data_IF_102534887467
#
_entry.id   IF_102534887467
#
_cell.length_a   1.000
_cell.length_b   1.000
_cell.length_c   1.000
_cell.angle_alpha   90.00
_cell.angle_beta   90.00
_cell.angle_gamma   90.00
#
_symmetry.space_group_name_H-M   'P 1'
#
loop_
_entity.id
_entity.type
_entity.pdbx_description
1 polymer ?
#
# COMPACT_ATOMS: atom_id res chain seq x y z
N UNK A 1 1.09 1.15 7.70
CA UNK A 1 1.06 1.71 6.37
C UNK A 1 0.07 0.82 5.45
N UNK A 2 -1.09 1.15 4.88
CA UNK A 2 -1.43 -0.28 3.97
C UNK A 2 -2.01 0.38 3.25
N UNK A 3 -2.06 1.71 2.82
CA UNK A 3 -2.48 3.08 1.74
C UNK A 3 -1.35 2.43 0.50
N UNK A 4 -2.02 2.16 -1.06
CA UNK A 4 -0.94 2.25 -2.08
C UNK A 4 -1.30 3.77 -2.91
N UNK A 5 -0.31 4.65 -3.13
CA UNK A 5 -0.14 5.83 -3.71
C UNK A 5 1.09 6.22 -3.98
N UNK A 6 0.90 6.40 -5.50
CA UNK A 6 1.98 6.94 -6.69
C UNK A 6 1.76 8.08 -6.76
N UNK A 7 2.72 9.13 -7.14
CA UNK A 7 2.52 10.08 -7.48
C UNK A 7 3.77 11.09 -7.84
N UNK A 8 3.43 11.81 -9.22
CA UNK A 8 4.29 12.55 -9.98
C UNK A 8 3.90 14.14 -9.80
N UNK A 9 4.80 15.13 -9.54
CA UNK A 9 4.85 16.23 -9.25
C UNK A 9 5.81 16.82 -10.40
N UNK A 10 5.61 18.00 -10.91
CA UNK A 10 6.24 18.92 -11.43
C UNK A 10 6.20 20.26 -10.93
N UNK A 11 7.09 21.15 -11.47
CA UNK A 11 7.45 22.86 -10.78
C UNK A 11 7.37 23.39 -12.05
N UNK A 12 7.07 24.28 -12.57
CA UNK A 12 7.35 25.25 -13.93
C UNK A 12 8.53 25.79 -13.41
N UNK A 13 9.41 26.73 -13.97
CA UNK A 13 10.35 27.45 -13.70
C UNK A 13 9.73 28.79 -13.26
N UNK A 14 8.37 29.12 -13.90
CA UNK A 14 7.72 30.20 -14.44
C UNK A 14 6.57 30.78 -13.38
N UNK A 15 6.27 29.24 -12.45
CA UNK A 15 5.16 29.58 -11.60
C UNK A 15 4.88 28.81 -10.31
N UNK A 16 4.57 28.91 -9.34
CA UNK A 16 5.00 28.71 -8.10
C UNK A 16 3.90 27.35 -7.77
N UNK A 17 2.81 27.24 -8.90
CA UNK A 17 2.12 25.87 -8.45
C UNK A 17 2.83 24.73 -8.91
N UNK A 18 2.49 23.77 -8.09
CA UNK A 18 2.63 22.61 -8.44
C UNK A 18 1.91 21.49 -9.11
N UNK A 19 2.05 20.73 -10.47
CA UNK A 19 0.92 20.46 -11.09
C UNK A 19 1.91 18.81 -11.53
N UNK A 20 0.92 17.81 -12.00
CA UNK A 20 1.06 16.58 -11.69
C UNK A 20 -0.69 15.90 -11.89
N UNK A 21 -0.23 14.71 -11.07
CA UNK A 21 -1.14 13.43 -10.71
C UNK A 21 -0.75 12.61 -9.32
N UNK A 22 -1.70 12.70 -8.57
CA UNK A 22 -1.93 11.77 -7.27
C UNK A 22 -2.87 10.26 -7.89
N UNK A 23 -2.50 9.44 -7.83
CA UNK A 23 -3.19 8.12 -7.99
C UNK A 23 -3.25 7.65 -6.13
N UNK A 24 -4.30 6.86 -6.22
CA UNK A 24 -4.56 6.23 -4.70
C UNK A 24 -5.59 4.92 -4.88
N UNK A 25 -5.29 3.87 -4.81
CA UNK A 25 -5.99 2.51 -4.83
C UNK A 25 -5.36 1.09 -4.51
N UNK A 26 -6.13 0.28 -5.06
CA UNK A 26 -5.81 -1.13 -3.59
C UNK A 26 -4.18 -1.66 -4.88
N UNK A 27 -3.95 -1.07 -5.99
CA UNK A 27 -2.69 -1.56 -6.69
C UNK A 27 -1.48 -1.69 -5.53
N UNK A 28 -0.87 -2.94 -5.35
CA UNK A 28 0.45 -3.34 -4.46
C UNK A 28 1.53 -3.06 -5.81
N UNK A 29 2.47 -2.54 -5.14
CA UNK A 29 3.64 -3.08 -6.12
C UNK A 29 3.85 -4.11 -6.69
N UNK A 30 3.31 -4.73 -7.92
CA UNK A 30 3.20 -6.34 -8.33
C UNK A 30 3.14 -6.33 -10.09
N UNK A 31 3.62 -7.22 -10.60
CA UNK A 31 3.28 -7.22 -11.90
C UNK A 31 1.52 -8.09 -11.70
N UNK A 32 1.00 -8.40 -11.18
CA UNK A 32 -0.29 -8.74 -10.92
C UNK A 32 -1.24 -7.64 -10.65
N UNK A 33 -1.01 -6.87 -10.10
CA UNK A 33 -1.94 -5.86 -10.16
C UNK A 33 -1.26 -4.61 -11.35
N UNK A 34 -0.50 -4.16 -11.12
CA UNK A 34 -0.66 -3.30 -12.60
C UNK A 34 -0.35 -3.98 -14.14
N UNK A 35 -0.16 -5.76 -14.29
CA UNK A 35 0.09 -6.05 -15.59
C UNK A 35 1.77 -6.25 -15.66
N UNK A 36 1.83 -7.22 -16.81
CA UNK A 36 3.08 -7.67 -17.41
C UNK A 36 2.75 -7.64 -18.78
N UNK A 37 3.64 -6.86 -19.03
CA UNK A 37 3.03 -6.79 -21.19
C UNK A 37 3.80 -8.10 -21.85
N UNK A 38 3.25 -9.48 -22.45
CA UNK A 38 3.41 -10.11 -22.94
C UNK A 38 3.86 -10.04 -24.71
N UNK A 39 5.45 -10.44 -25.05
CA UNK A 39 5.39 -10.09 -26.70
C UNK A 39 4.65 -10.33 -27.68
N UNK A 40 4.16 -9.87 -28.63
CA UNK A 40 3.75 -10.43 -30.03
C UNK A 40 4.33 -12.43 -30.13
N UNK A 41 3.23 -13.43 -30.38
CA UNK A 41 3.41 -14.42 -30.67
C UNK A 41 4.53 -14.33 -31.99
N UNK A 42 5.82 -15.22 -31.89
CA UNK A 42 6.56 -15.65 -32.90
C UNK A 42 5.66 -16.54 -33.75
N UNK A 43 4.67 -16.83 -33.72
CA UNK A 43 4.30 -17.90 -34.41
C UNK A 43 3.02 -17.86 -35.12
N UNK A 44 2.27 -16.81 -34.82
CA UNK A 44 1.24 -16.58 -35.60
C UNK A 44 1.55 -15.07 -36.11
N UNK A 45 1.41 -15.05 -37.55
CA UNK A 45 1.96 -13.93 -38.31
C UNK A 45 0.35 -12.84 -38.00
N UNK A 46 0.69 -11.73 -37.49
CA UNK A 46 -0.09 -10.54 -36.62
C UNK A 46 -0.47 -10.54 -35.68
N UNK A 47 0.11 -11.90 -34.91
CA UNK A 47 -0.22 -11.29 -33.08
C UNK A 47 0.24 -9.94 -32.40
N UNK A 48 -0.57 -9.42 -31.90
CA UNK A 48 -0.17 -7.86 -31.13
C UNK A 48 -0.05 -8.20 -29.83
N UNK A 49 0.87 -7.70 -28.91
CA UNK A 49 1.55 -7.46 -27.63
C UNK A 49 0.55 -7.67 -27.28
N UNK A 50 0.59 -8.11 -25.40
CA UNK A 50 -0.63 -8.51 -24.75
C UNK A 50 -0.39 -8.11 -23.32
N UNK A 51 -1.83 -7.20 -22.72
CA UNK A 51 -0.88 -7.28 -21.56
C UNK A 51 -2.23 -7.92 -20.62
N UNK A 52 -1.32 -8.77 -19.75
CA UNK A 52 -1.72 -9.30 -18.87
C UNK A 52 -2.10 -9.02 -17.17
N UNK A 53 -3.19 -9.25 -16.88
CA UNK A 53 -3.25 -8.37 -15.06
C UNK A 53 -3.84 -9.86 -14.53
N UNK A 54 -3.50 -9.83 -13.34
CA UNK A 54 -4.14 -11.32 -12.48
C UNK A 54 -5.10 -10.73 -11.64
N UNK A 55 -5.24 -9.50 -11.12
CA UNK A 55 -5.77 -9.23 -9.88
C UNK A 55 -7.04 -8.40 -10.07
N UNK A 56 -8.22 -8.17 -9.38
CA UNK A 56 -8.84 -6.97 -9.74
C UNK A 56 -8.36 -6.10 -8.16
N UNK A 57 -8.39 -4.96 -9.39
CA UNK A 57 -7.70 -3.94 -8.34
C UNK A 57 -8.60 -2.36 -8.99
N UNK A 58 -9.08 -1.57 -8.00
CA UNK A 58 -9.48 -0.49 -8.32
C UNK A 58 -8.29 1.17 -7.30
N UNK A 59 -8.59 2.21 -8.58
CA UNK A 59 -7.98 3.57 -7.85
C UNK A 59 -8.56 4.45 -8.38
N UNK A 60 -8.09 5.43 -8.10
CA UNK A 60 -8.58 7.05 -8.39
C UNK A 60 -7.68 7.69 -8.94
N UNK A 61 -7.46 8.61 -9.55
CA UNK A 61 -6.52 9.67 -10.36
C UNK A 61 -6.53 10.73 -10.11
N UNK A 62 -6.21 11.98 -9.68
CA UNK A 62 -6.45 13.14 -9.36
C UNK A 62 -5.19 13.68 -10.47
N UNK A 63 -5.77 14.57 -11.51
CA UNK A 63 -4.39 15.27 -12.21
C UNK A 63 -4.83 16.65 -11.94
N UNK A 64 -3.61 17.35 -11.55
CA UNK A 64 -3.70 18.92 -11.74
C UNK A 64 -2.85 19.18 -13.30
N UNK A 65 -3.10 19.78 -14.11
CA UNK A 65 -3.03 20.02 -14.74
C UNK A 65 -1.91 21.32 -15.12
N UNK A 66 -0.82 21.59 -16.24
CA UNK A 66 0.02 22.34 -16.17
C UNK A 66 -0.78 23.45 -16.43
N UNK A 67 0.01 24.72 -15.28
CA UNK A 67 -1.02 26.24 -15.90
C UNK A 67 -1.12 26.52 -17.06
N UNK A 68 -1.97 27.23 -17.43
CA UNK A 68 -2.09 27.38 -18.70
C UNK A 68 -1.71 28.88 -18.89
N UNK A 69 -1.44 29.26 -20.39
CA UNK A 69 -0.69 30.44 -20.92
C UNK A 69 -1.66 31.97 -20.97
N UNK A 70 -3.20 31.26 -20.90
CA UNK A 70 -4.10 32.00 -21.58
C UNK A 70 -4.86 32.17 -19.91
N UNK A 71 -4.05 33.74 -19.71
CA UNK A 71 -5.36 34.45 -18.39
C UNK A 71 -6.60 34.38 -18.59
N UNK A 72 -7.45 33.52 -18.26
CA UNK A 72 -8.29 33.60 -18.34
C UNK A 72 -9.77 32.27 -17.78
N UNK A 73 -9.47 32.24 -16.67
CA UNK A 73 -10.29 31.55 -15.45
C UNK A 73 -9.89 31.72 -14.11
N UNK A 74 -10.50 32.63 -13.62
CA UNK A 74 -9.54 32.72 -11.83
C UNK A 74 -10.69 31.57 -10.76
N UNK A 75 -10.56 30.62 -11.40
CA UNK A 75 -11.36 29.56 -10.72
C UNK A 75 -10.22 28.78 -9.99
N UNK A 76 -10.42 28.67 -8.59
CA UNK A 76 -9.25 27.86 -7.91
C UNK A 76 -8.27 27.10 -8.65
N UNK A 77 -7.42 27.00 -8.79
CA UNK A 77 -6.32 26.03 -9.61
C UNK A 77 -5.72 25.25 -8.10
N UNK A 78 -6.41 23.98 -8.38
CA UNK A 78 -5.88 23.38 -7.49
C UNK A 78 -4.21 22.49 -7.38
N UNK A 79 -3.61 23.11 -6.07
CA UNK A 79 -2.30 22.64 -6.92
C UNK A 79 -1.44 21.49 -6.33
N UNK A 80 -0.90 20.59 -6.62
CA UNK A 80 -0.66 19.16 -6.38
C UNK A 80 -0.20 19.29 -5.10
N UNK A 81 0.23 20.35 -4.00
CA UNK A 81 0.80 20.21 -2.78
C UNK A 81 0.28 20.79 -2.19
N UNK A 82 -1.57 20.73 -2.48
CA UNK A 82 -2.68 21.02 -1.63
C UNK A 82 -3.06 19.51 -0.99
N UNK A 83 -2.76 18.33 -1.67
CA UNK A 83 -3.56 17.18 -1.00
C UNK A 83 -2.55 17.03 -0.09
N UNK A 84 -2.85 16.77 1.32
CA UNK A 84 -2.67 16.14 2.39
C UNK A 84 -2.22 14.70 1.57
N UNK A 85 -0.64 13.87 2.25
CA UNK A 85 -0.25 12.81 2.36
C UNK A 85 -0.20 11.99 3.43
N UNK A 86 -0.74 10.71 4.13
CA UNK A 86 -0.33 10.21 5.55
C UNK A 86 0.91 9.67 5.59
N UNK A 87 2.16 10.41 4.76
CA UNK A 87 2.96 9.82 5.32
C UNK A 87 4.02 11.64 4.80
N UNK A 88 5.12 11.23 5.14
CA UNK A 88 6.37 12.84 5.11
C UNK A 88 7.16 12.61 3.32
N UNK A 89 6.94 13.75 3.07
CA UNK A 89 7.17 13.78 1.86
C UNK A 89 8.56 14.99 1.55
N UNK A 90 9.80 14.93 1.05
CA UNK A 90 10.23 13.85 0.26
C UNK A 90 10.31 12.24 1.35
N UNK A 91 10.03 11.36 0.63
CA UNK A 91 10.36 10.21 1.49
C UNK A 91 11.97 9.92 2.13
N UNK A 92 12.02 9.85 2.91
CA UNK A 92 13.20 9.60 3.95
C UNK A 92 14.55 8.32 3.02
N UNK A 93 15.74 8.57 3.30
CA UNK A 93 16.60 7.41 1.82
C UNK A 93 16.66 6.42 3.40
N UNK A 94 16.95 4.87 2.60
CA UNK A 94 17.31 4.42 3.86
C UNK A 94 18.88 4.76 3.90
N UNK A 95 19.28 4.09 5.27
CA UNK A 95 20.50 4.00 5.69
C UNK A 95 21.23 3.07 5.51
N UNK A 96 22.72 3.22 5.68
CA UNK A 96 23.37 1.95 5.84
C UNK A 96 22.89 0.56 6.22
N UNK A 97 22.13 0.75 7.41
CA UNK A 97 21.73 -0.35 8.27
C UNK A 97 20.32 -1.06 7.79
N UNK A 98 19.65 -0.20 7.26
CA UNK A 98 18.50 -0.29 6.70
C UNK A 98 18.01 -1.47 5.96
N UNK A 99 17.05 -2.11 6.06
CA UNK A 99 16.56 -3.36 6.04
C UNK A 99 14.98 -3.03 5.28
N UNK A 100 14.63 -4.01 4.02
CA UNK A 100 13.32 -3.64 3.76
C UNK A 100 12.48 -4.82 4.73
N UNK A 101 11.52 -4.01 5.40
CA UNK A 101 10.38 -5.20 6.01
C UNK A 101 10.15 -6.28 5.45
N UNK A 102 10.44 -7.24 5.00
CA UNK A 102 10.45 -8.40 4.72
C UNK A 102 10.11 -9.58 6.10
N UNK A 103 9.50 -10.19 5.67
CA UNK A 103 9.22 -11.56 6.88
C UNK A 103 10.36 -12.35 7.46
N UNK A 104 11.17 -12.32 6.77
CA UNK A 104 12.68 -12.44 7.11
C UNK A 104 13.26 -11.88 8.17
N UNK A 105 13.58 -10.87 7.26
CA UNK A 105 14.13 -9.40 8.41
C UNK A 105 13.77 -8.94 9.27
N UNK A 106 12.45 -9.44 9.70
CA UNK A 106 11.77 -9.35 10.56
C UNK A 106 11.81 -10.23 11.99
N UNK A 107 11.33 -11.80 11.30
CA UNK A 107 12.02 -12.57 11.63
C UNK A 107 13.12 -12.35 12.51
N UNK A 108 14.27 -11.95 11.56
CA UNK A 108 16.11 -11.98 12.45
C UNK A 108 16.00 -10.81 13.54
N UNK A 109 15.22 -9.70 13.35
CA UNK A 109 15.29 -8.49 14.30
C UNK A 109 14.41 -8.94 15.26
N UNK A 110 13.62 -9.70 15.10
CA UNK A 110 13.07 -10.24 16.52
C UNK A 110 13.85 -11.06 17.25
N UNK A 111 14.86 -12.32 16.56
CA UNK A 111 15.63 -12.63 17.13
C UNK A 111 16.82 -12.09 18.08
N UNK A 112 17.61 -11.20 16.90
CA UNK A 112 18.32 -10.53 17.58
C UNK A 112 17.78 -9.43 19.35
N UNK A 113 16.70 -9.04 18.88
CA UNK A 113 16.26 -8.46 20.05
C UNK A 113 15.90 -9.67 21.59
N UNK A 114 15.53 -10.55 21.07
CA UNK A 114 15.42 -11.89 22.30
C UNK A 114 16.94 -11.89 22.72
N UNK A 115 17.94 -12.47 22.09
CA UNK A 115 19.09 -12.26 22.26
C UNK A 115 20.25 -11.44 23.27
N UNK A 116 19.64 -10.28 22.93
CA UNK A 116 20.08 -9.14 23.24
C UNK A 116 19.86 -8.85 24.64
N UNK A 117 18.14 -9.33 25.13
CA UNK A 117 17.55 -9.03 25.95
C UNK A 117 18.07 -10.33 27.47
N UNK A 118 18.44 -11.80 26.43
CA UNK A 118 19.06 -12.55 27.27
C UNK A 118 20.62 -11.53 27.84
N UNK A 119 20.93 -11.30 27.16
CA UNK A 119 22.69 -10.94 27.56
C UNK A 119 22.63 -9.37 28.50
N UNK A 120 21.69 -9.20 28.97
CA UNK A 120 21.07 -8.08 29.66
C UNK A 120 20.73 -9.03 31.51
N UNK A 121 20.44 -10.01 31.40
CA UNK A 121 19.97 -10.46 32.18
C UNK A 121 21.07 -11.32 33.35
N UNK A 122 21.99 -10.32 33.86
CA UNK A 122 22.86 -10.93 35.14
C UNK A 122 22.71 -12.35 35.37
N UNK A 123 23.54 -12.83 36.12
CA UNK A 123 22.77 -14.64 36.45
C UNK A 123 22.52 -14.71 37.93
N UNK A 124 21.92 -14.08 38.39
CA UNK A 124 20.79 -13.70 39.68
C UNK A 124 19.63 -13.84 39.68
N UNK A 125 18.95 -13.96 38.62
CA UNK A 125 17.22 -14.63 38.55
C UNK A 125 16.69 -15.61 37.70
N UNK A 126 17.57 -16.59 37.95
CA UNK A 126 16.75 -18.11 37.33
C UNK A 126 15.88 -18.75 37.76
N UNK A 127 14.37 -17.92 38.04
CA UNK A 127 13.26 -18.49 38.78
C UNK A 127 12.52 -19.47 37.45
N UNK A 128 12.46 -20.47 37.13
CA UNK A 128 11.71 -21.27 36.13
C UNK A 128 10.63 -20.91 36.07
N UNK A 129 10.25 -19.82 35.04
CA UNK A 129 9.01 -19.93 34.35
C UNK A 129 9.21 -20.76 33.01
N UNK A 130 8.16 -21.68 32.71
CA UNK A 130 7.81 -22.69 31.81
C UNK A 130 7.87 -22.26 30.61
N UNK A 131 8.67 -22.49 29.84
CA UNK A 131 8.00 -22.14 28.37
C UNK A 131 7.08 -23.11 28.12
N UNK A 132 6.25 -22.17 27.77
CA UNK A 132 4.44 -22.34 26.94
C UNK A 132 4.54 -22.20 25.29
N UNK A 133 4.77 -23.52 25.35
CA UNK A 133 5.15 -23.66 23.30
C UNK A 133 3.82 -22.81 22.91
N UNK A 134 3.96 -22.83 21.32
CA UNK A 134 3.18 -21.77 20.51
C UNK A 134 1.74 -22.69 20.50
N UNK A 135 1.05 -22.14 20.81
CA UNK A 135 -0.82 -22.86 20.82
C UNK A 135 -0.54 -21.89 19.02
N UNK A 136 -1.08 -23.22 18.57
CA UNK A 136 -1.97 -22.68 17.60
C UNK A 136 -3.30 -21.86 17.96
N UNK A 137 -3.44 -20.65 17.47
CA UNK A 137 -4.34 -20.15 17.51
C UNK A 137 -5.23 -20.01 16.30
N UNK A 138 -6.14 -21.09 16.75
CA UNK A 138 -7.22 -21.34 15.69
C UNK A 138 -8.07 -20.41 16.15
N UNK A 139 -8.21 -19.45 15.84
CA UNK A 139 -8.91 -18.11 16.13
C UNK A 139 -10.76 -18.40 15.78
N UNK A 140 -11.42 -19.43 16.85
CA UNK A 140 -12.57 -19.02 16.64
C UNK A 140 -13.42 -17.76 16.51
N UNK A 141 -14.04 -18.17 15.48
CA UNK A 141 -14.98 -16.28 15.31
C UNK A 141 -15.97 -16.22 16.02
N UNK A 142 -16.09 -15.49 16.95
CA UNK A 142 -17.12 -14.99 18.01
C UNK A 142 -17.95 -14.74 17.35
N UNK A 143 -19.42 -15.16 18.03
CA UNK A 143 -20.58 -15.14 17.59
C UNK A 143 -21.31 -13.81 17.45
N UNK A 144 -20.86 -12.86 17.75
CA UNK A 144 -20.72 -11.21 17.67
C UNK A 144 -20.48 -11.06 16.33
N UNK A 145 -19.58 -11.26 15.69
CA UNK A 145 -18.69 -11.16 14.81
C UNK A 145 -19.67 -11.88 13.24
N UNK A 146 -20.28 -13.09 13.86
CA UNK A 146 -21.24 -13.79 12.39
C UNK A 146 -22.67 -13.09 12.50
N UNK A 147 -23.07 -12.60 14.03
CA UNK A 147 -24.67 -11.72 13.49
C UNK A 147 -23.74 -9.77 12.88
N UNK A 148 -22.84 -9.87 13.31
CA UNK A 148 -22.53 -8.09 12.71
C UNK A 148 -22.31 -8.62 10.98
N UNK A 149 -21.58 -10.07 10.69
CA UNK A 149 -21.67 -10.31 9.18
C UNK A 149 -22.88 -10.21 8.73
N UNK A 150 -24.01 -11.14 9.24
CA UNK A 150 -25.14 -11.40 8.64
C UNK A 150 -25.81 -10.01 8.39
N UNK A 151 -25.79 -9.48 9.34
CA UNK A 151 -26.64 -7.63 9.70
C UNK A 151 -26.13 -7.03 8.36
N UNK A 152 -25.11 -7.19 8.23
CA UNK A 152 -24.57 -6.27 6.70
C UNK A 152 -24.47 -7.04 5.39
N UNK A 153 -24.70 -8.43 5.68
CA UNK A 153 -25.40 -9.21 4.59
C UNK A 153 -26.97 -8.98 4.06
N UNK A 154 -27.94 -8.63 5.03
CA UNK A 154 -28.75 -8.76 5.02
C UNK A 154 -29.27 -7.07 4.26
N UNK A 155 -28.47 -6.26 4.11
CA UNK A 155 -28.45 -4.91 4.13
C UNK A 155 -28.47 -5.05 2.13
N UNK A 156 -27.81 -5.67 2.24
CA UNK A 156 -27.76 -5.92 0.31
C UNK A 156 -28.89 -6.60 -0.69
N UNK A 157 -29.16 -7.30 0.16
CA UNK A 157 -30.48 -7.96 -0.56
C UNK A 157 -31.87 -7.26 -0.57
N UNK A 158 -32.28 -6.36 0.12
CA UNK A 158 -33.36 -5.32 0.39
C UNK A 158 -33.50 -4.15 -1.33
N UNK A 159 -32.48 -4.50 -1.97
CA UNK A 159 -32.39 -3.85 -3.03
C UNK A 159 -32.69 -4.57 -4.82
N UNK A 160 -33.47 -5.53 -4.50
CA UNK A 160 -34.46 -5.95 -6.18
C UNK A 160 -35.81 -5.65 -6.19
N UNK A 161 -35.97 -4.44 -6.56
CA UNK A 161 -36.88 -3.50 -7.00
C UNK A 161 -36.97 -2.62 -7.14
N UNK A 162 -36.79 -3.04 -9.30
CA UNK A 162 -37.82 -2.44 -10.19
C UNK A 162 -37.55 -2.63 -11.30
#
# INVERSE_FOLDING_TARGET
MHVKVARRRFQSSTSTSAFGWIYCGSHNFSPAAWGRLLPPSTVEAGSAARLRIFNYELGILLIVPPPSKVEGDSGNLCNLDDFQLPFVMPAPRYCGGDRPATAFAMRGAVAELTEQDCQGMDEEDVADEEVIGPSEYVAEESEDDKIYAEMLWSQVGSSDGF
#
